data_IF_252984349304
#
_entry.id   IF_252984349304
#
_cell.length_a   1.000
_cell.length_b   1.000
_cell.length_c   1.000
_cell.angle_alpha   90.00
_cell.angle_beta   90.00
_cell.angle_gamma   90.00
#
_symmetry.space_group_name_H-M   'P 1'
#
loop_
_entity.id
_entity.type
_entity.pdbx_description
1 polymer ?
#
# COMPACT_ATOMS: atom_id res chain seq x y z
N UNK A 1 -26.21 14.43 33.91
CA UNK A 1 -24.85 15.04 33.50
C UNK A 1 -23.85 13.69 33.22
N UNK A 2 -24.17 13.32 31.65
CA UNK A 2 -23.40 12.05 31.42
C UNK A 2 -22.02 12.08 31.29
N UNK A 3 -21.21 11.68 32.00
CA UNK A 3 -19.57 11.35 31.62
C UNK A 3 -18.95 10.76 30.36
N UNK A 4 -18.25 11.44 29.58
CA UNK A 4 -18.00 10.86 28.17
C UNK A 4 -16.80 10.33 28.80
N UNK A 5 -16.23 8.90 28.79
CA UNK A 5 -15.58 8.21 28.41
C UNK A 5 -14.55 8.29 27.84
N UNK A 6 -13.17 9.15 28.01
CA UNK A 6 -12.24 9.13 26.82
C UNK A 6 -11.35 8.32 26.28
N UNK A 7 -11.74 8.27 24.82
CA UNK A 7 -10.81 6.87 24.41
C UNK A 7 -9.52 7.33 24.14
N UNK A 8 -8.77 6.44 25.07
CA UNK A 8 -6.94 6.46 25.18
C UNK A 8 -6.64 5.86 24.13
N UNK A 9 -5.89 6.68 23.42
CA UNK A 9 -5.11 6.53 22.13
C UNK A 9 -3.54 5.62 22.73
N UNK A 10 -3.68 4.88 23.26
CA UNK A 10 -2.48 3.65 22.78
C UNK A 10 -3.05 2.27 22.33
N UNK A 11 -2.49 2.63 21.13
CA UNK A 11 -2.30 0.98 21.20
C UNK A 11 -1.30 1.00 20.34
N UNK A 12 -0.61 0.03 20.83
CA UNK A 12 0.95 -0.60 20.87
C UNK A 12 0.75 -1.24 19.01
N UNK A 13 1.69 -0.70 18.57
CA UNK A 13 2.15 -1.54 17.64
C UNK A 13 2.67 -2.88 17.86
N UNK A 14 1.53 -3.60 17.71
CA UNK A 14 1.41 -5.41 17.67
C UNK A 14 2.56 -5.74 16.61
N UNK A 15 3.79 -6.05 17.06
CA UNK A 15 4.52 -7.18 16.63
C UNK A 15 3.99 -8.40 17.31
N UNK A 16 3.35 -9.35 16.76
CA UNK A 16 3.14 -10.50 17.07
C UNK A 16 4.07 -11.39 16.66
N UNK A 17 4.76 -11.99 17.64
CA UNK A 17 5.97 -12.67 17.45
C UNK A 17 5.44 -14.24 16.70
N UNK A 18 4.20 -14.61 17.48
CA UNK A 18 3.83 -16.31 17.33
C UNK A 18 3.23 -16.21 16.11
N UNK A 19 2.98 -15.66 15.49
CA UNK A 19 2.67 -15.94 14.03
C UNK A 19 3.37 -15.98 12.73
N UNK A 20 4.14 -17.15 13.43
CA UNK A 20 4.89 -17.97 12.04
C UNK A 20 4.53 -18.95 11.21
N UNK A 21 3.30 -19.22 10.97
CA UNK A 21 3.10 -19.47 9.45
C UNK A 21 2.69 -19.21 8.28
N UNK A 22 3.62 -19.06 7.46
CA UNK A 22 3.35 -19.12 5.85
C UNK A 22 4.08 -19.53 5.21
N UNK A 23 4.14 -20.65 4.48
CA UNK A 23 5.07 -21.77 3.30
C UNK A 23 3.96 -21.59 1.82
N UNK A 24 4.99 -21.56 1.51
CA UNK A 24 4.90 -21.72 -0.39
C UNK A 24 4.04 -21.03 -1.25
N UNK A 25 3.99 -19.95 -1.58
CA UNK A 25 4.01 -19.25 -2.71
C UNK A 25 5.28 -19.49 -3.43
N UNK A 26 5.42 -19.65 -4.69
CA UNK A 26 6.76 -19.16 -5.67
C UNK A 26 7.90 -18.76 -5.25
N UNK A 27 8.87 -19.57 -5.64
CA UNK A 27 10.31 -19.05 -4.90
C UNK A 27 10.17 -17.49 -5.50
N UNK A 28 10.75 -17.07 -4.32
CA UNK A 28 10.88 -15.42 -4.02
C UNK A 28 10.17 -14.22 -4.28
N UNK A 29 8.71 -14.85 -4.76
CA UNK A 29 7.92 -13.45 -5.05
C UNK A 29 7.06 -13.50 -3.77
N UNK A 30 6.51 -12.09 -3.48
CA UNK A 30 5.26 -12.01 -2.22
C UNK A 30 4.19 -12.37 -2.73
N UNK A 31 3.22 -12.93 -1.74
CA UNK A 31 2.15 -13.40 -2.45
C UNK A 31 1.05 -12.30 -2.54
N UNK A 32 -0.24 -12.42 -3.00
CA UNK A 32 -0.95 -11.62 -2.83
C UNK A 32 -1.71 -10.85 -1.91
N UNK A 33 -1.97 -9.61 -1.58
CA UNK A 33 -2.08 -8.88 -2.76
C UNK A 33 -0.65 -7.92 -2.86
N UNK A 34 0.33 -8.58 -2.36
CA UNK A 34 1.62 -7.66 -2.50
C UNK A 34 2.33 -8.13 -4.00
N UNK A 35 2.27 -9.12 -4.64
CA UNK A 35 2.58 -9.58 -6.16
C UNK A 35 2.71 -8.75 -7.01
N UNK A 36 3.56 -8.23 -7.42
CA UNK A 36 3.84 -7.12 -8.46
C UNK A 36 3.04 -7.35 -9.78
N UNK A 37 3.36 -8.78 -10.14
CA UNK A 37 3.13 -9.52 -11.42
C UNK A 37 1.30 -9.44 -11.56
N UNK A 38 0.63 -8.97 -10.54
CA UNK A 38 -0.84 -8.78 -10.81
C UNK A 38 -1.21 -7.26 -11.36
N UNK A 39 -0.45 -6.49 -11.46
CA UNK A 39 -0.27 -4.81 -11.65
C UNK A 39 0.79 -5.14 -12.72
N UNK A 40 -0.07 -3.45 -13.49
CA UNK A 40 0.78 -2.84 -14.41
C UNK A 40 1.06 -1.69 -13.91
N UNK A 41 2.70 -1.56 -14.49
CA UNK A 41 3.25 -0.66 -14.23
C UNK A 41 2.92 1.05 -15.02
N UNK A 42 2.90 1.62 -14.16
CA UNK A 42 1.81 2.82 -14.19
C UNK A 42 3.65 4.04 -14.59
N UNK A 43 4.53 4.03 -13.92
CA UNK A 43 6.15 4.80 -13.90
C UNK A 43 6.92 3.97 -12.85
N UNK A 44 8.11 5.00 -12.79
CA UNK A 44 8.97 4.45 -11.72
C UNK A 44 9.68 6.09 -10.97
N UNK A 45 9.61 5.79 -9.76
CA UNK A 45 10.09 7.02 -8.92
C UNK A 45 11.58 6.84 -7.97
N UNK A 46 12.03 7.12 -8.09
CA UNK A 46 13.16 6.98 -7.37
C UNK A 46 13.98 5.57 -6.97
N UNK A 47 13.81 4.78 -8.33
CA UNK A 47 14.22 3.24 -8.20
C UNK A 47 12.63 2.17 -8.11
N UNK A 48 11.40 3.29 -7.10
CA UNK A 48 10.14 2.26 -7.22
C UNK A 48 9.31 2.35 -7.95
N UNK A 49 9.04 1.27 -8.47
CA UNK A 49 8.07 0.75 -9.73
C UNK A 49 6.69 1.17 -8.93
N UNK A 50 5.75 2.62 -9.30
CA UNK A 50 4.16 2.49 -8.92
C UNK A 50 3.54 1.78 -9.90
N UNK A 51 3.07 0.60 -9.52
CA UNK A 51 1.76 -0.12 -10.45
C UNK A 51 0.66 -0.42 -9.48
N UNK A 52 -0.29 -0.27 -10.67
CA UNK A 52 -1.83 -0.86 -10.79
C UNK A 52 -2.37 -1.91 -11.06
N UNK A 53 -3.85 -2.11 -10.96
CA UNK A 53 -4.70 -2.72 -11.89
C UNK A 53 -5.33 -1.69 -12.59
N UNK A 54 -5.76 -2.24 -14.10
CA UNK A 54 -5.62 -1.60 -14.91
C UNK A 54 -7.31 -2.23 -15.12
N UNK A 55 -8.34 -1.30 -16.40
CA UNK A 55 -9.57 -2.07 -17.16
C UNK A 55 -10.55 -2.07 -15.68
N UNK A 56 -11.43 -3.22 -16.11
CA UNK A 56 -12.39 -3.23 -15.35
C UNK A 56 -12.28 -3.29 -13.69
N UNK A 57 -10.83 -3.80 -13.29
CA UNK A 57 -10.44 -4.14 -11.73
C UNK A 57 -10.23 -2.73 -10.99
N UNK A 58 -9.52 -1.78 -11.92
CA UNK A 58 -9.62 -0.57 -11.72
C UNK A 58 -10.56 0.12 -11.24
N UNK A 59 -11.48 0.13 -12.01
CA UNK A 59 -12.81 0.57 -11.79
C UNK A 59 -14.07 0.05 -10.66
N UNK A 60 -14.05 -1.40 -10.42
CA UNK A 60 -14.28 -2.00 -9.45
C UNK A 60 -13.88 -1.72 -8.15
N UNK A 61 -12.76 -1.34 -7.92
CA UNK A 61 -11.90 -0.95 -6.75
C UNK A 61 -11.67 0.35 -6.62
N UNK A 62 -12.16 1.53 -7.52
CA UNK A 62 -11.89 2.73 -7.19
C UNK A 62 -13.50 2.92 -6.71
N UNK A 63 -14.19 2.71 -7.60
CA UNK A 63 -15.86 2.54 -6.73
C UNK A 63 -15.93 2.39 -5.73
N UNK A 64 -15.28 1.07 -5.28
CA UNK A 64 -15.58 0.74 -3.61
C UNK A 64 -15.01 0.85 -2.78
N UNK A 65 -13.99 2.28 -2.88
CA UNK A 65 -12.67 2.63 -1.87
C UNK A 65 -11.54 1.41 -1.52
N UNK A 66 -11.69 0.51 -2.62
CA UNK A 66 -10.92 -0.50 -2.02
C UNK A 66 -9.11 -0.40 -2.69
N UNK A 67 -9.45 0.64 -3.76
CA UNK A 67 -8.43 1.08 -4.63
C UNK A 67 -6.87 1.32 -3.56
N UNK A 68 -5.70 1.23 -3.62
CA UNK A 68 -4.49 1.66 -3.63
C UNK A 68 -3.58 1.44 -4.58
N UNK A 69 -2.11 2.29 -4.43
CA UNK A 69 -1.02 1.97 -5.34
C UNK A 69 -0.58 1.02 -4.12
N UNK A 70 -0.04 0.33 -5.52
CA UNK A 70 1.63 -0.86 -5.00
C UNK A 70 3.15 0.47 -5.38
N UNK A 71 4.14 0.50 -4.19
CA UNK A 71 5.10 0.75 -4.42
C UNK A 71 5.97 -0.55 -4.29
N UNK A 72 6.59 -0.62 -5.89
CA UNK A 72 7.52 -2.30 -5.66
C UNK A 72 9.07 -1.77 -6.17
N UNK A 73 9.84 -2.04 -5.10
CA UNK A 73 11.32 -2.12 -5.05
C UNK A 73 11.95 -2.63 -5.71
N UNK A 74 12.18 -3.25 -7.07
CA UNK A 74 12.76 -4.69 -7.89
C UNK A 74 13.60 -5.29 -7.22
N UNK A 75 15.21 -4.25 -7.18
CA UNK A 75 16.06 -4.69 -5.97
C UNK A 75 15.95 -5.19 -4.56
N UNK A 76 15.20 -4.67 -4.06
CA UNK A 76 15.01 -5.23 -1.96
C UNK A 76 13.86 -5.86 -2.63
N UNK A 77 13.12 -6.24 -3.73
CA UNK A 77 11.73 -7.38 -3.65
C UNK A 77 10.47 -6.46 -2.51
N UNK A 78 10.75 -5.32 -2.33
CA UNK A 78 9.46 -4.83 -0.94
C UNK A 78 8.43 -4.62 -1.89
N UNK A 79 7.10 -4.44 -1.27
CA UNK A 79 6.01 -4.32 -1.84
C UNK A 79 5.06 -3.26 -0.43
N UNK A 80 5.11 -2.21 -0.78
CA UNK A 80 4.32 -1.38 -0.25
C UNK A 80 2.70 -0.62 -1.06
N UNK A 81 2.02 -1.47 0.04
CA UNK A 81 0.28 -0.81 -0.35
C UNK A 81 0.24 0.46 0.65
N UNK A 82 -0.44 1.45 -0.57
CA UNK A 82 -1.34 2.11 0.07
C UNK A 82 -2.56 2.66 0.62
N UNK A 83 -2.98 2.95 1.61
CA UNK A 83 -4.12 3.00 2.51
C UNK A 83 -5.19 2.88 1.34
N UNK A 84 -6.12 2.10 2.02
CA UNK A 84 -7.57 1.45 1.13
C UNK A 84 -8.73 1.26 2.45
N UNK A 85 -9.81 0.76 1.97
CA UNK A 85 -10.69 -0.17 2.82
C UNK A 85 -10.34 -1.40 2.69
N UNK A 86 -9.33 -1.98 2.14
CA UNK A 86 -8.99 -3.84 2.12
C UNK A 86 -7.82 -3.40 3.32
N UNK A 87 -6.82 -2.14 2.90
CA UNK A 87 -5.83 -2.35 3.94
C UNK A 87 -5.94 -1.31 5.38
N UNK A 88 -7.74 -1.31 5.68
CA UNK A 88 -8.27 -0.71 6.70
C UNK A 88 -7.32 0.77 6.88
N UNK A 89 -7.24 1.22 6.05
CA UNK A 89 -6.81 2.61 5.91
C UNK A 89 -4.90 2.57 6.41
N UNK A 90 -4.64 1.22 6.33
CA UNK A 90 -3.26 1.42 7.00
C UNK A 90 -2.17 1.39 5.70
N UNK A 91 -0.62 1.82 5.60
CA UNK A 91 -0.15 1.21 4.74
C UNK A 91 0.22 -0.17 5.24
N UNK A 92 0.89 -1.05 4.24
CA UNK A 92 0.78 -2.44 4.05
C UNK A 92 2.88 -2.60 3.97
N UNK A 93 3.38 -2.81 4.19
CA UNK A 93 4.69 -3.42 3.67
C UNK A 93 5.03 -4.63 3.81
N UNK A 94 5.83 -5.12 2.49
CA UNK A 94 5.76 -6.33 2.72
C UNK A 94 7.41 -7.08 1.67
N UNK A 95 8.07 -7.89 2.07
CA UNK A 95 8.35 -8.59 3.19
C UNK A 95 9.15 -7.45 3.92
N UNK A 96 8.86 -7.41 5.48
CA UNK A 96 9.21 -7.01 6.55
C UNK A 96 9.51 -8.24 7.62
N UNK A 97 11.20 -8.71 7.47
CA UNK A 97 11.74 -9.72 8.22
C UNK A 97 10.59 -10.79 8.11
N UNK A 98 10.41 -11.72 7.17
CA UNK A 98 9.59 -12.43 6.23
C UNK A 98 7.91 -12.11 7.00
N UNK A 99 7.35 -11.23 7.15
CA UNK A 99 6.54 -10.80 7.80
C UNK A 99 6.02 -9.29 7.22
N UNK A 100 4.22 -9.52 7.28
CA UNK A 100 3.55 -8.05 6.92
C UNK A 100 3.63 -6.67 7.99
N UNK A 101 4.42 -5.85 7.44
CA UNK A 101 4.43 -4.77 8.20
C UNK A 101 2.86 -4.02 8.44
N UNK A 102 2.67 -2.82 9.29
CA UNK A 102 1.63 -1.83 8.98
C UNK A 102 2.17 -0.49 9.45
N UNK A 103 1.97 0.31 8.70
CA UNK A 103 2.06 1.95 9.57
C UNK A 103 0.68 2.41 9.28
N UNK A 104 0.55 3.80 10.03
CA UNK A 104 -1.10 4.36 9.94
C UNK A 104 -0.38 5.77 9.18
N UNK A 105 0.74 6.00 8.93
CA UNK A 105 1.09 7.20 8.12
C UNK A 105 2.41 7.05 7.41
N UNK A 106 2.90 7.91 6.49
CA UNK A 106 3.64 7.51 5.73
C UNK A 106 5.31 7.66 6.73
N UNK A 107 5.36 8.42 7.60
CA UNK A 107 6.41 8.80 8.14
C UNK A 107 6.90 7.56 9.07
N UNK A 108 6.07 7.35 9.78
CA UNK A 108 6.03 5.75 10.48
C UNK A 108 6.43 4.88 9.87
N UNK A 109 6.13 4.45 8.29
CA UNK A 109 6.51 3.19 7.42
C UNK A 109 8.22 3.96 7.15
N UNK A 110 8.26 5.27 6.26
CA UNK A 110 9.66 5.27 6.19
C UNK A 110 10.29 5.00 7.46
N UNK A 111 10.29 4.96 9.13
CA UNK A 111 10.87 4.68 10.04
C UNK A 111 10.98 3.19 9.84
N UNK A 112 10.11 2.75 9.46
CA UNK A 112 10.08 0.88 9.59
C UNK A 112 10.92 0.35 8.78
N UNK A 113 11.09 0.76 7.47
CA UNK A 113 11.90 0.27 5.65
C UNK A 113 13.15 0.92 5.73
N UNK A 114 13.29 2.16 6.46
CA UNK A 114 15.39 3.22 6.97
C UNK A 114 15.71 2.19 7.80
N UNK A 115 14.96 1.24 8.78
CA UNK A 115 15.75 0.44 8.81
C UNK A 115 16.10 -0.53 8.64
N UNK A 116 15.68 -1.25 7.61
CA UNK A 116 15.60 -2.35 6.89
C UNK A 116 16.52 -2.50 5.34
N UNK A 117 15.90 -1.70 4.89
CA UNK A 117 17.04 -1.95 3.13
C UNK A 117 17.39 -0.32 3.13
N UNK A 118 18.62 -0.10 2.22
CA UNK A 118 19.20 0.76 2.11
C UNK A 118 18.39 1.96 0.87
N UNK A 119 17.16 1.26 0.70
CA UNK A 119 16.51 2.02 -0.32
C UNK A 119 15.71 3.27 0.23
N UNK A 120 15.96 4.19 0.22
CA UNK A 120 14.92 5.07 0.33
C UNK A 120 13.86 5.72 -0.20
N UNK A 121 12.46 5.60 0.43
CA UNK A 121 11.24 5.61 -0.51
C UNK A 121 11.50 7.08 -1.24
N UNK A 122 10.12 6.84 -1.93
CA UNK A 122 9.68 7.92 -2.85
C UNK A 122 9.40 9.19 -1.73
N UNK A 123 9.22 10.36 -1.96
CA UNK A 123 8.84 11.33 -1.08
C UNK A 123 7.55 11.53 -0.78
N UNK A 124 6.65 11.58 0.32
CA UNK A 124 5.36 11.12 0.59
C UNK A 124 4.74 11.82 -0.74
N UNK A 125 5.31 13.21 -0.91
CA UNK A 125 3.85 14.07 -1.52
C UNK A 125 4.50 13.68 -3.00
N UNK A 126 4.97 13.17 -3.69
CA UNK A 126 4.79 12.47 -4.53
C UNK A 126 3.93 11.46 -4.51
N UNK A 127 3.81 10.68 -3.91
CA UNK A 127 3.08 9.14 -4.03
C UNK A 127 1.62 9.97 -3.61
N UNK A 128 1.76 11.12 -2.80
CA UNK A 128 0.18 11.61 -3.03
C UNK A 128 -0.44 12.05 -3.69
N UNK A 129 0.31 12.75 -4.69
CA UNK A 129 0.27 13.83 -5.89
C UNK A 129 -0.68 12.71 -6.67
N UNK A 130 0.32 11.54 -7.28
CA UNK A 130 -0.19 10.62 -7.95
C UNK A 130 -1.27 9.77 -7.25
N UNK A 131 -1.26 9.71 -6.15
CA UNK A 131 -2.69 9.28 -5.84
C UNK A 131 -3.98 9.95 -6.38
N UNK A 132 -3.65 10.81 -5.95
CA UNK A 132 -4.66 12.01 -5.81
C UNK A 132 -5.25 12.45 -7.75
N UNK A 133 -4.07 12.40 -8.51
CA UNK A 133 -4.16 12.31 -10.02
C UNK A 133 -4.86 11.15 -10.55
N UNK A 134 -4.64 9.84 -10.24
CA UNK A 134 -5.38 9.03 -10.82
C UNK A 134 -6.69 9.10 -10.79
N UNK A 135 -7.18 8.78 -9.27
CA UNK A 135 -8.46 9.35 -8.44
C UNK A 135 -9.03 10.32 -9.42
N UNK A 136 -8.90 11.23 -9.58
CA UNK A 136 -9.25 12.88 -10.73
C UNK A 136 -9.60 11.98 -11.71
N UNK A 137 -8.74 11.39 -12.17
CA UNK A 137 -8.58 11.06 -13.60
C UNK A 137 -9.87 10.02 -14.11
N UNK A 138 -10.02 8.90 -12.92
CA UNK A 138 -11.39 8.15 -13.12
C UNK A 138 -12.64 9.23 -12.31
N UNK A 139 -12.68 10.10 -11.68
CA UNK A 139 -13.68 10.90 -11.40
C UNK A 139 -14.14 11.71 -12.61
N UNK A 140 -13.06 11.89 -13.68
CA UNK A 140 -13.37 12.62 -14.77
C UNK A 140 -13.77 11.34 -16.14
N UNK A 141 -13.22 10.61 -16.04
CA UNK A 141 -13.70 9.63 -17.04
C UNK A 141 -14.72 8.48 -17.05
N UNK A 142 -15.32 8.72 -15.20
CA UNK A 142 -16.52 8.04 -14.94
C UNK A 142 -18.05 8.84 -15.46
N UNK A 143 -17.63 10.20 -16.32
CA UNK A 143 -18.38 11.25 -16.46
C UNK A 143 -18.85 11.04 -17.72
N UNK A 144 -18.54 10.22 -19.05
CA UNK A 144 -18.31 10.08 -20.17
C UNK A 144 -18.44 8.47 -20.45
N UNK A 145 -19.78 7.94 -20.65
CA UNK A 145 -19.93 7.27 -21.76
C UNK A 145 -19.82 7.69 -22.84
N UNK A 146 -18.16 7.67 -23.86
CA UNK A 146 -18.15 7.63 -25.59
C UNK A 146 -18.81 6.64 -25.89
N UNK A 147 -20.01 6.70 -26.74
CA UNK A 147 -20.75 5.85 -27.43
C UNK A 147 -20.24 5.86 -28.81
#
# INVERSE_FOLDING_TARGET
MSSRTPLSLDHPLRFDPARRTAPAHGEGWPPPPHDPRERELALVVAGWEVRLFGGRKFEYFVTRGFWHLQLWHPAARVSVLTPSRLTRGLYEAYPIANWKAQAPDYEKLAALLGGLFAAELPEASAVLRLERALVAEVVRGGGGVLS
#
